data_IF_008799013264
#
_entry.id   IF_008799013264
#
_cell.length_a   1.000
_cell.length_b   1.000
_cell.length_c   1.000
_cell.angle_alpha   90.00
_cell.angle_beta   90.00
_cell.angle_gamma   90.00
#
_symmetry.space_group_name_H-M   'P 1'
#
loop_
_entity.id
_entity.type
_entity.pdbx_description
1 polymer ?
#
# COMPACT_ATOMS: atom_id res chain seq x y z
N UNK A 1 -2.74 -20.15 -11.75
CA UNK A 1 -3.28 -19.94 -10.56
C UNK A 1 -2.81 -19.22 -9.88
N UNK A 2 -3.51 -17.97 -9.72
CA UNK A 2 -3.52 -16.74 -9.13
C UNK A 2 -3.66 -16.79 -7.73
N UNK A 3 -2.78 -16.48 -7.14
CA UNK A 3 -3.00 -16.81 -5.37
C UNK A 3 -3.91 -15.76 -4.73
N UNK A 4 -4.76 -16.09 -4.26
CA UNK A 4 -6.20 -14.77 -3.75
C UNK A 4 -5.34 -14.44 -2.24
N UNK A 5 -4.28 -13.37 -2.59
CA UNK A 5 -4.10 -12.59 -1.43
C UNK A 5 -4.81 -12.15 -0.24
N UNK A 6 -5.14 -12.49 1.07
CA UNK A 6 -5.78 -12.36 2.01
C UNK A 6 -5.34 -11.07 2.68
N UNK A 7 -6.07 -10.18 2.15
CA UNK A 7 -5.45 -8.62 2.90
C UNK A 7 -6.41 -8.72 4.32
N UNK A 8 -5.22 -8.14 5.14
CA UNK A 8 -5.86 -7.33 6.86
C UNK A 8 -6.46 -6.42 6.13
N UNK A 9 -7.54 -6.08 7.72
CA UNK A 9 -8.00 -4.58 7.48
C UNK A 9 -7.65 -3.56 7.47
N UNK A 10 -5.94 -3.62 8.22
CA UNK A 10 -5.04 -2.56 8.03
C UNK A 10 -4.60 -2.12 6.46
N UNK A 11 -4.23 -3.81 5.60
CA UNK A 11 -3.94 -3.00 4.12
C UNK A 11 -5.08 -3.16 3.75
N UNK A 12 -6.09 -3.20 3.42
CA UNK A 12 -7.50 -3.07 2.55
C UNK A 12 -7.82 -1.54 2.85
N UNK A 13 -7.39 -0.95 4.49
CA UNK A 13 -7.64 0.40 4.80
C UNK A 13 -6.25 1.43 3.89
N UNK A 14 -5.01 0.65 3.83
CA UNK A 14 -4.49 1.38 3.11
C UNK A 14 -4.60 1.56 1.61
N UNK A 15 -5.03 0.46 1.14
CA UNK A 15 -5.05 0.81 -0.62
C UNK A 15 -6.12 1.61 -0.51
N UNK A 16 -7.51 1.89 -0.02
CA UNK A 16 -8.62 2.68 -0.01
C UNK A 16 -8.36 4.18 0.29
N UNK A 17 -7.25 3.89 1.06
CA UNK A 17 -6.56 5.60 1.50
C UNK A 17 -5.78 5.79 -0.02
N UNK A 18 -4.91 5.35 -0.32
CA UNK A 18 -4.24 5.18 -1.69
C UNK A 18 -5.29 5.50 -2.47
N UNK A 19 -6.36 5.03 -2.80
CA UNK A 19 -7.16 5.01 -3.96
C UNK A 19 -7.95 6.01 -4.23
N UNK A 20 -8.15 7.09 -2.44
CA UNK A 20 -8.85 8.07 -2.56
C UNK A 20 -7.72 9.42 -2.79
N UNK A 21 -6.66 9.22 -2.64
CA UNK A 21 -5.62 10.31 -3.17
C UNK A 21 -4.83 10.59 -1.71
N UNK A 22 -4.67 9.79 -0.98
CA UNK A 22 -3.62 10.14 0.21
C UNK A 22 -2.33 9.26 -0.72
N UNK A 23 -1.40 10.11 -0.12
CA UNK A 23 0.18 10.00 -0.76
C UNK A 23 0.73 8.83 0.37
N UNK A 24 1.82 8.37 -0.75
CA UNK A 24 2.58 7.02 0.49
C UNK A 24 3.52 7.35 -0.25
N UNK A 25 4.49 6.73 0.63
CA UNK A 25 6.17 6.44 0.36
C UNK A 25 6.88 5.86 0.67
N UNK A 26 7.64 4.94 -0.11
CA UNK A 26 8.67 4.17 0.65
C UNK A 26 9.80 4.11 0.45
N UNK A 27 10.53 3.66 1.07
CA UNK A 27 12.00 3.75 0.88
C UNK A 27 13.03 2.39 0.33
N UNK A 28 13.66 3.23 -0.39
CA UNK A 28 14.07 2.52 -1.67
C UNK A 28 14.28 0.92 -1.80
N UNK A 29 15.01 0.52 -0.66
CA UNK A 29 14.84 -1.06 -0.14
C UNK A 29 13.68 -1.74 0.06
N UNK A 30 12.51 -0.90 -0.29
CA UNK A 30 11.39 -1.85 0.24
C UNK A 30 10.84 -1.92 1.93
N UNK A 31 12.17 -1.59 2.54
CA UNK A 31 11.54 -2.08 3.96
C UNK A 31 10.63 -1.61 4.78
N UNK A 32 10.41 -0.31 4.59
CA UNK A 32 9.94 0.83 5.41
C UNK A 32 8.90 1.81 4.47
N UNK A 33 7.51 1.94 4.85
CA UNK A 33 6.43 2.62 4.15
C UNK A 33 6.13 4.05 5.15
N UNK A 34 5.79 4.93 4.75
CA UNK A 34 5.35 6.16 5.42
C UNK A 34 3.71 6.81 4.44
N UNK A 35 3.14 7.03 5.37
CA UNK A 35 2.05 7.76 5.01
C UNK A 35 1.95 9.34 5.08
N UNK A 36 1.50 9.82 4.47
CA UNK A 36 0.93 11.58 4.48
C UNK A 36 -0.15 11.63 4.64
N UNK A 37 -0.43 12.14 6.10
CA UNK A 37 -1.31 12.43 6.34
C UNK A 37 -1.90 13.72 6.39
N UNK A 38 -0.87 14.75 6.00
CA UNK A 38 -1.34 16.30 5.33
C UNK A 38 -0.75 17.02 6.65
N UNK A 39 0.05 16.26 7.61
CA UNK A 39 0.33 17.08 8.82
C UNK A 39 2.27 16.27 8.76
N UNK A 40 2.20 15.29 8.74
CA UNK A 40 3.23 14.72 8.87
C UNK A 40 3.21 13.42 8.32
N UNK A 41 4.22 13.04 7.97
CA UNK A 41 5.11 11.66 7.80
C UNK A 41 4.65 10.62 8.97
N UNK A 42 3.95 9.28 8.22
CA UNK A 42 3.77 8.65 9.96
C UNK A 42 4.04 6.79 9.23
N UNK A 43 4.61 5.98 10.09
CA UNK A 43 4.98 4.95 9.40
C UNK A 43 3.80 4.36 9.11
N UNK A 44 3.66 3.43 8.29
CA UNK A 44 2.68 2.56 7.76
C UNK A 44 3.26 0.88 7.55
N UNK A 45 3.62 0.08 7.81
CA UNK A 45 3.53 -0.75 8.28
C UNK A 45 3.32 -2.14 6.94
N UNK A 46 1.81 -1.40 6.59
CA UNK A 46 1.21 -2.22 5.26
C UNK A 46 1.75 -2.08 4.27
N UNK A 47 2.80 -1.01 3.93
CA UNK A 47 3.20 -0.28 2.65
C UNK A 47 4.06 -1.27 1.88
N UNK A 48 5.36 -1.70 2.67
CA UNK A 48 5.98 -2.84 2.15
C UNK A 48 5.56 -4.05 2.17
N UNK A 49 4.63 -4.71 2.43
CA UNK A 49 3.71 -6.11 2.57
C UNK A 49 2.92 -5.78 1.35
N UNK A 50 2.04 -4.80 0.78
CA UNK A 50 1.73 -4.17 -0.53
C UNK A 50 2.62 -4.24 -1.55
N UNK A 51 4.06 -3.60 -1.09
CA UNK A 51 4.67 -3.81 -2.52
C UNK A 51 4.98 -4.83 -2.52
N UNK A 52 5.40 -5.37 -1.92
CA UNK A 52 6.36 -7.43 -2.16
C UNK A 52 4.97 -8.26 -2.93
N UNK A 53 3.66 -7.30 -2.54
CA UNK A 53 2.37 -8.43 -3.02
C UNK A 53 1.94 -7.52 -4.58
N UNK A 54 3.01 -6.94 -5.15
CA UNK A 54 2.71 -5.61 -6.20
C UNK A 54 1.59 -5.39 -6.47
N UNK A 55 1.00 -5.31 -5.24
CA UNK A 55 -0.59 -4.19 -4.50
C UNK A 55 -0.11 -2.86 -5.02
N UNK A 56 1.02 -2.12 -5.18
CA UNK A 56 1.72 -0.80 -4.85
C UNK A 56 3.39 -1.16 -5.75
N UNK A 57 3.46 0.10 -6.42
CA UNK A 57 4.71 -0.05 -7.46
C UNK A 57 5.07 1.94 -6.70
N UNK A 58 6.49 2.04 -7.15
CA UNK A 58 6.90 3.16 -7.32
C UNK A 58 6.48 3.89 -8.38
N UNK A 59 6.37 5.66 -8.00
CA UNK A 59 6.65 6.42 -9.45
C UNK A 59 6.85 6.39 -10.75
N UNK A 60 8.55 6.47 -10.26
CA UNK A 60 9.76 6.11 -11.11
C UNK A 60 9.96 5.29 -11.48
N UNK A 61 10.58 4.95 -12.44
CA UNK A 61 11.45 3.99 -12.97
C UNK A 61 13.25 3.94 -12.52
N UNK A 62 13.61 5.07 -11.63
CA UNK A 62 15.09 5.01 -11.56
C UNK A 62 15.64 4.35 -10.48
N UNK A 63 16.86 3.94 -10.51
CA UNK A 63 17.37 3.13 -9.44
C UNK A 63 17.63 3.74 -8.21
N UNK A 64 16.72 2.95 -7.31
CA UNK A 64 16.52 3.44 -6.05
C UNK A 64 17.48 3.03 -4.93
N UNK A 65 17.87 3.97 -4.43
CA UNK A 65 19.19 4.18 -3.45
C UNK A 65 18.17 3.81 -1.99
N UNK A 66 19.15 3.32 -1.10
CA UNK A 66 18.76 2.32 0.06
C UNK A 66 18.50 3.96 0.78
N UNK A 67 17.70 3.72 1.73
CA UNK A 67 17.31 5.05 3.06
C UNK A 67 17.04 6.12 2.05
N UNK A 68 16.69 6.32 0.98
CA UNK A 68 16.03 7.37 0.36
C UNK A 68 14.31 6.94 0.22
N UNK A 69 13.64 8.37 0.36
CA UNK A 69 12.19 8.05 0.12
C UNK A 69 11.27 8.29 -1.00
N UNK A 70 10.49 7.37 -1.99
CA UNK A 70 10.00 7.65 -3.03
C UNK A 70 8.41 7.59 -3.18
N UNK A 71 7.79 8.03 -3.80
CA UNK A 71 6.76 8.26 -3.84
C UNK A 71 6.19 6.86 -4.14
N UNK A 72 5.05 6.38 -4.32
CA UNK A 72 4.32 5.19 -4.46
C UNK A 72 2.67 5.52 -5.28
N UNK A 73 2.37 4.51 -5.90
CA UNK A 73 1.08 4.42 -6.41
C UNK A 73 1.00 3.17 -6.66
N UNK A 74 -0.73 2.95 -6.68
CA UNK A 74 -1.69 1.69 -6.70
C UNK A 74 -1.28 1.02 -8.20
N UNK A 75 -1.08 0.14 -8.12
CA UNK A 75 -0.96 -0.87 -9.57
C UNK A 75 -2.50 -1.06 -9.65
N UNK A 76 -2.41 -1.75 -10.54
CA UNK A 76 -4.12 -2.15 -11.24
C UNK A 76 -4.53 -3.33 -10.39
N UNK A 77 -3.89 -4.38 -10.32
CA UNK A 77 -4.02 -5.18 -9.42
C UNK A 77 -4.63 -4.63 -7.54
N UNK A 78 -3.82 -3.71 -6.81
CA UNK A 78 -3.98 -3.06 -5.82
C UNK A 78 -5.25 -2.17 -5.93
N UNK A 79 -5.32 -1.70 -6.93
CA UNK A 79 -6.65 -0.81 -7.27
C UNK A 79 -8.17 -1.63 -7.38
N UNK A 80 -7.95 -2.69 -7.97
CA UNK A 80 -8.87 -4.19 -8.21
C UNK A 80 -9.02 -4.86 -6.42
N UNK A 81 -8.36 -4.88 -5.61
CA UNK A 81 -7.92 -5.28 -4.35
C UNK A 81 -8.63 -4.13 -3.52
N UNK A 82 -8.46 -2.81 -3.77
CA UNK A 82 -9.00 -1.92 -3.01
C UNK A 82 -10.52 -2.03 -2.90
N UNK A 83 -11.08 -2.41 -4.06
CA UNK A 83 -12.55 -2.59 -4.35
C UNK A 83 -13.37 -3.40 -3.81
N UNK A 84 -12.80 -4.83 -4.22
CA UNK A 84 -12.94 -6.59 -4.14
C UNK A 84 -12.44 -7.00 -2.90
N UNK A 85 -11.65 -6.39 -1.68
CA UNK A 85 -11.77 -6.67 -0.66
C UNK A 85 -12.66 -6.07 0.36
N UNK A 86 -13.12 -7.02 1.39
CA UNK A 86 -14.17 -6.84 2.54
C UNK A 86 -13.13 -6.79 3.91
N UNK A 87 -13.47 -5.81 4.80
CA UNK A 87 -12.58 -5.56 6.40
C UNK A 87 -13.36 -6.84 6.69
N UNK A 88 -12.91 -7.48 8.04
CA UNK A 88 -13.85 -8.23 9.11
C UNK A 88 -15.46 -7.76 8.92
N UNK A 89 -15.08 -6.21 9.71
CA UNK A 89 -16.44 -5.62 9.51
C UNK A 89 -17.50 -5.75 8.84
N UNK A 90 -17.24 -5.58 7.50
CA UNK A 90 -17.53 -5.87 6.15
C UNK A 90 -17.98 -7.05 5.78
N UNK A 91 -17.48 -8.11 6.41
CA UNK A 91 -17.84 -9.86 6.40
C UNK A 91 -18.88 -10.32 7.61
N UNK A 92 -19.00 -8.63 8.39
CA UNK A 92 -19.86 -9.78 9.69
C UNK A 92 -19.19 -10.12 10.46
N UNK A 93 -17.66 -10.44 10.74
CA UNK A 93 -17.10 -10.76 11.80
C UNK A 93 -16.75 -9.86 12.91
N UNK A 94 -16.52 -10.27 13.79
CA UNK A 94 -16.04 -9.79 15.29
C UNK A 94 -15.12 -9.15 15.41
#
# INVERSE_FOLDING_TARGET
>A
MTQKIRLTDAQVYTLRRMKSGTRYFLQGDGRRGDEDNGTRRVNCPSLPVLFRNGLVDFCSDCVKQNYTWYSVKLTPEGAKAANGSQTRKERGLP
#
